data_IF_526396340037
#
_entry.id   IF_526396340037
#
_cell.length_a   1.000
_cell.length_b   1.000
_cell.length_c   1.000
_cell.angle_alpha   90.00
_cell.angle_beta   90.00
_cell.angle_gamma   90.00
#
_symmetry.space_group_name_H-M   'P 1'
#
loop_
_entity.id
_entity.type
_entity.pdbx_description
1 polymer ?
#
# COMPACT_ATOMS: atom_id res chain seq x y z
N UNK A 1 48.88 17.07 6.47
CA UNK A 1 47.16 16.79 5.99
C UNK A 1 46.75 15.00 5.98
N UNK A 2 47.39 14.34 5.90
CA UNK A 2 46.90 12.87 5.76
C UNK A 2 45.69 12.15 6.53
N UNK A 3 46.06 12.80 8.36
CA UNK A 3 45.23 12.39 8.94
C UNK A 3 43.95 12.92 9.24
N UNK A 4 43.68 13.97 8.82
CA UNK A 4 42.25 14.90 9.02
C UNK A 4 41.30 13.96 7.88
N UNK A 5 42.28 13.73 6.22
CA UNK A 5 41.64 13.05 5.41
C UNK A 5 40.83 11.54 5.92
N UNK A 6 41.64 11.17 6.71
CA UNK A 6 41.48 9.31 6.95
C UNK A 6 40.31 9.79 8.02
N UNK A 7 40.40 10.62 8.90
CA UNK A 7 39.36 10.80 10.28
C UNK A 7 37.76 10.70 9.27
N UNK A 8 37.88 11.91 8.42
CA UNK A 8 36.75 12.34 7.61
C UNK A 8 35.97 10.82 7.11
N UNK A 9 37.01 10.19 6.49
CA UNK A 9 36.14 8.71 5.74
C UNK A 9 36.26 7.83 6.28
N UNK A 10 36.40 7.84 7.90
CA UNK A 10 35.87 6.70 8.79
C UNK A 10 34.90 6.80 9.73
N UNK A 11 34.46 8.54 9.75
CA UNK A 11 33.40 8.91 10.00
C UNK A 11 32.37 8.98 8.82
N UNK A 12 32.57 9.23 7.90
CA UNK A 12 31.48 9.05 6.54
C UNK A 12 31.33 7.72 6.42
N UNK A 13 31.95 6.49 7.17
CA UNK A 13 31.80 5.18 6.45
C UNK A 13 30.97 4.42 7.80
N UNK A 14 31.58 5.33 9.17
CA UNK A 14 30.45 4.75 10.28
C UNK A 14 29.17 5.51 10.26
N UNK A 15 28.70 6.66 9.50
CA UNK A 15 27.51 7.17 9.13
C UNK A 15 26.76 6.33 7.51
N UNK A 16 27.28 5.84 7.09
CA UNK A 16 26.98 5.04 5.99
C UNK A 16 26.07 3.74 7.15
N UNK A 17 26.44 3.53 8.16
CA UNK A 17 26.30 2.04 9.13
C UNK A 17 25.14 1.79 9.66
N UNK A 18 24.53 3.88 10.28
CA UNK A 18 23.47 3.55 10.91
C UNK A 18 22.22 3.50 9.89
N UNK A 19 21.41 2.72 10.40
CA UNK A 19 19.52 2.22 10.10
C UNK A 19 19.36 3.90 9.83
N UNK A 20 19.33 4.77 10.68
CA UNK A 20 18.08 5.80 10.47
C UNK A 20 19.60 7.00 9.55
N UNK A 21 19.56 7.65 9.20
CA UNK A 21 20.20 8.84 8.03
C UNK A 21 19.64 10.15 8.34
N UNK A 22 20.17 11.07 9.43
CA UNK A 22 19.47 12.44 9.03
C UNK A 22 20.23 13.37 8.08
N UNK A 23 19.62 13.68 7.35
CA UNK A 23 20.46 14.93 6.17
C UNK A 23 19.71 16.38 6.51
N UNK A 24 18.60 16.23 7.31
CA UNK A 24 17.41 17.54 6.97
C UNK A 24 18.86 18.70 8.06
N UNK A 25 18.18 19.93 8.63
CA UNK A 25 18.60 20.72 9.87
C UNK A 25 18.15 20.36 11.02
N UNK A 26 16.94 19.72 11.09
CA UNK A 26 16.21 19.38 12.13
C UNK A 26 16.78 18.63 12.61
N UNK A 27 17.24 18.92 14.32
CA UNK A 27 17.56 17.74 15.05
C UNK A 27 17.10 16.85 15.50
N UNK A 28 16.59 15.57 15.97
CA UNK A 28 15.72 14.50 16.30
C UNK A 28 16.52 14.13 17.82
N UNK A 29 15.40 13.74 18.61
CA UNK A 29 15.22 13.67 20.02
C UNK A 29 15.73 12.35 19.87
N UNK A 30 16.08 11.86 20.76
CA UNK A 30 16.53 10.12 21.08
C UNK A 30 15.63 9.27 20.65
N UNK A 31 13.97 9.62 21.45
CA UNK A 31 12.81 8.52 20.93
C UNK A 31 12.84 8.52 19.56
N UNK A 32 12.71 9.51 19.21
CA UNK A 32 12.46 9.33 17.61
C UNK A 32 13.45 8.52 16.70
N UNK A 33 14.37 8.70 16.77
CA UNK A 33 15.64 7.82 16.43
C UNK A 33 15.28 6.26 17.12
N UNK A 34 15.61 6.07 18.19
CA UNK A 34 14.65 5.27 18.47
C UNK A 34 13.81 4.09 17.66
N UNK A 35 12.78 4.64 17.54
CA UNK A 35 11.56 4.31 16.65
C UNK A 35 11.88 4.27 15.52
N UNK A 36 12.43 5.39 14.60
CA UNK A 36 12.72 5.16 13.02
C UNK A 36 14.05 3.56 13.16
N UNK A 37 14.55 3.66 14.18
CA UNK A 37 15.81 2.20 13.66
C UNK A 37 15.01 1.01 13.60
N UNK A 38 13.47 0.70 14.20
CA UNK A 38 12.72 0.05 13.99
C UNK A 38 11.95 -0.26 12.35
N UNK A 39 12.34 0.61 11.69
CA UNK A 39 12.16 0.85 10.32
C UNK A 39 11.10 1.05 9.89
N UNK A 40 11.16 1.55 8.26
CA UNK A 40 9.17 2.44 7.82
C UNK A 40 8.28 1.23 7.95
N UNK A 41 8.50 -0.13 7.77
CA UNK A 41 7.95 -1.37 7.76
C UNK A 41 7.58 -1.72 9.00
N UNK A 42 7.33 -0.96 10.26
CA UNK A 42 7.59 -1.15 11.42
C UNK A 42 5.94 -1.63 11.44
N UNK A 43 4.96 -2.37 11.23
CA UNK A 43 3.09 -2.18 11.68
C UNK A 43 3.00 -2.55 12.99
N UNK A 44 3.30 -1.61 13.80
CA UNK A 44 2.37 -1.97 15.32
C UNK A 44 0.98 -2.25 15.16
N UNK A 45 0.58 -2.74 16.06
CA UNK A 45 -0.76 -3.71 16.33
C UNK A 45 -1.68 -2.59 16.31
N UNK A 46 -2.21 -2.18 15.07
CA UNK A 46 -3.65 -0.80 15.19
C UNK A 46 -4.42 -1.65 16.07
N UNK A 47 -5.55 -1.17 16.88
CA UNK A 47 -6.15 -1.50 17.70
C UNK A 47 -7.88 -1.97 16.56
N UNK A 48 -7.47 -3.83 16.46
CA UNK A 48 -8.22 -4.06 15.41
C UNK A 48 -9.70 -3.95 16.02
N UNK A 49 -10.63 -3.44 14.99
CA UNK A 49 -12.35 -3.10 15.25
C UNK A 49 -12.24 -4.45 15.19
N UNK A 50 -13.06 -4.94 16.04
CA UNK A 50 -13.09 -6.29 16.19
C UNK A 50 -15.22 -6.23 15.20
N UNK A 51 -15.57 -5.27 14.85
CA UNK A 51 -16.69 -5.25 13.80
C UNK A 51 -16.10 -5.19 12.57
N UNK A 52 -14.82 -4.24 11.97
CA UNK A 52 -14.53 -4.39 11.17
C UNK A 52 -13.64 -5.95 10.34
N UNK A 53 -12.84 -6.79 11.65
CA UNK A 53 -12.60 -8.11 11.05
C UNK A 53 -13.47 -9.12 11.11
N UNK A 54 -14.40 -8.98 11.80
CA UNK A 54 -16.12 -9.55 11.47
C UNK A 54 -16.60 -9.80 10.21
N UNK A 55 -16.99 -7.94 9.83
CA UNK A 55 -17.30 -7.81 8.38
C UNK A 55 -16.15 -8.66 7.52
N UNK A 56 -14.97 -8.22 7.61
CA UNK A 56 -13.87 -8.92 6.50
C UNK A 56 -14.06 -10.12 6.15
N UNK A 57 -14.18 -10.79 7.29
CA UNK A 57 -14.21 -12.35 7.38
C UNK A 57 -15.61 -12.83 6.83
N UNK A 58 -17.04 -12.41 7.02
CA UNK A 58 -17.99 -12.45 6.75
C UNK A 58 -18.34 -12.15 5.12
N UNK A 59 -17.68 -10.80 4.83
CA UNK A 59 -17.47 -10.58 3.40
C UNK A 59 -16.83 -11.10 2.51
N UNK A 60 -15.30 -11.97 2.86
CA UNK A 60 -14.33 -12.99 2.19
C UNK A 60 -15.20 -14.38 2.27
N UNK A 61 -15.84 -14.53 3.18
CA UNK A 61 -16.72 -15.96 3.27
C UNK A 61 -17.85 -15.69 1.71
N UNK A 62 -18.71 -14.64 2.00
CA UNK A 62 -19.78 -14.34 0.81
C UNK A 62 -18.91 -14.05 -0.60
N UNK A 63 -17.67 -13.87 -0.77
CA UNK A 63 -16.80 -13.87 -2.08
C UNK A 63 -16.49 -14.89 -2.54
N UNK A 64 -15.84 -15.33 -1.40
CA UNK A 64 -15.01 -17.38 -1.54
C UNK A 64 -16.54 -18.27 -2.22
N UNK A 65 -17.47 -17.89 -1.27
CA UNK A 65 -18.48 -19.04 -1.23
C UNK A 65 -19.20 -18.18 -2.87
N UNK A 66 -19.24 -17.06 -3.02
CA UNK A 66 -20.03 -16.20 -4.54
C UNK A 66 -19.20 -17.10 -5.61
N UNK A 67 -17.59 -17.33 -5.35
CA UNK A 67 -16.59 -17.89 -6.81
C UNK A 67 -17.08 -19.44 -6.44
N UNK A 68 -17.76 -20.13 -5.77
CA UNK A 68 -17.81 -21.58 -5.63
C UNK A 68 -19.32 -21.39 -6.51
N UNK A 69 -20.10 -20.95 -6.20
CA UNK A 69 -21.40 -20.95 -6.95
C UNK A 69 -21.02 -20.48 -8.30
N UNK A 70 -20.23 -19.66 -8.95
CA UNK A 70 -19.69 -19.21 -10.19
C UNK A 70 -19.00 -20.72 -10.86
N UNK A 71 -18.47 -21.10 -10.27
CA UNK A 71 -17.74 -22.37 -10.35
C UNK A 71 -18.63 -23.35 -11.11
N UNK A 72 -20.06 -23.74 -10.01
CA UNK A 72 -21.02 -24.27 -10.06
C UNK A 72 -21.39 -24.48 -11.54
N UNK A 73 -22.14 -22.97 -11.54
CA UNK A 73 -22.67 -22.32 -12.33
C UNK A 73 -22.15 -22.20 -13.77
N UNK A 74 -20.73 -22.11 -14.00
CA UNK A 74 -19.45 -22.49 -14.89
C UNK A 74 -19.31 -24.18 -15.33
N UNK A 75 -19.79 -24.54 -14.51
CA UNK A 75 -19.95 -26.32 -14.43
C UNK A 75 -21.05 -27.10 -15.01
N UNK A 76 -22.21 -26.06 -14.71
CA UNK A 76 -23.56 -26.13 -15.43
C UNK A 76 -24.03 -25.65 -16.73
N UNK A 77 -23.07 -24.58 -17.01
CA UNK A 77 -23.42 -24.00 -18.76
C UNK A 77 -22.40 -24.97 -19.74
N UNK A 78 -21.77 -26.05 -19.26
CA UNK A 78 -21.69 -26.79 -20.14
C UNK A 78 -22.71 -28.40 -20.32
N UNK A 79 -23.82 -28.27 -19.48
CA UNK A 79 -24.41 -29.12 -19.55
C UNK A 79 -26.06 -28.96 -20.21
N UNK A 80 -25.89 -27.54 -20.88
CA UNK A 80 -27.04 -27.06 -21.43
C UNK A 80 -27.43 -25.74 -20.50
N UNK A 81 -29.04 -25.17 -21.23
CA UNK A 81 -29.72 -24.32 -20.32
C UNK A 81 -31.17 -24.60 -19.60
N UNK A 82 -31.41 -24.77 -18.16
CA UNK A 82 -32.26 -24.27 -17.38
C UNK A 82 -32.69 -23.38 -17.19
N UNK A 83 -34.26 -22.76 -16.75
CA UNK A 83 -34.45 -21.27 -16.59
C UNK A 83 -33.91 -20.36 -15.20
N UNK A 84 -33.24 -19.27 -15.66
CA UNK A 84 -32.90 -18.49 -14.78
C UNK A 84 -34.25 -17.87 -14.02
N UNK A 85 -34.79 -18.64 -12.95
CA UNK A 85 -35.58 -17.65 -11.63
C UNK A 85 -35.09 -16.72 -10.92
N UNK A 86 -35.16 -15.65 -11.39
CA UNK A 86 -34.70 -14.06 -10.71
C UNK A 86 -35.52 -14.53 -8.83
N UNK A 87 -35.25 -15.01 -8.26
CA UNK A 87 -35.24 -14.23 -6.87
C UNK A 87 -34.47 -15.29 -5.63
N UNK A 88 -33.62 -14.50 -4.89
CA UNK A 88 -33.44 -14.68 -3.69
C UNK A 88 -32.21 -14.43 -2.98
N UNK A 89 -32.31 -13.80 -1.61
CA UNK A 89 -31.51 -13.85 -0.46
C UNK A 89 -30.86 -14.72 -0.60
N UNK A 90 -29.58 -15.37 -0.69
CA UNK A 90 -28.65 -16.33 -0.77
C UNK A 90 -28.99 -16.98 0.72
N UNK A 91 -29.66 -18.34 0.66
CA UNK A 91 -29.85 -19.34 1.59
C UNK A 91 -28.36 -20.09 1.49
N UNK A 92 -27.58 -20.05 2.36
CA UNK A 92 -26.51 -20.77 2.95
C UNK A 92 -26.66 -21.72 2.94
N UNK A 93 -25.96 -23.28 2.32
CA UNK A 93 -25.99 -24.70 2.48
C UNK A 93 -25.80 -24.56 3.78
N UNK A 94 -26.43 -25.89 4.66
CA UNK A 94 -25.64 -25.62 6.35
C UNK A 94 -24.44 -26.38 6.30
N UNK A 95 -23.77 -26.69 5.25
CA UNK A 95 -22.37 -27.11 5.41
C UNK A 95 -21.80 -25.42 5.20
N UNK A 96 -22.11 -24.56 4.82
CA UNK A 96 -21.68 -23.16 4.54
C UNK A 96 -21.98 -22.66 5.49
N UNK A 97 -23.37 -22.75 6.45
CA UNK A 97 -23.51 -22.02 7.74
C UNK A 97 -22.96 -22.78 8.57
N UNK A 98 -22.49 -23.59 8.77
CA UNK A 98 -21.68 -24.73 9.98
C UNK A 98 -20.26 -23.56 9.76
N UNK A 99 -19.30 -24.02 8.23
CA UNK A 99 -17.87 -23.00 8.31
C UNK A 99 -18.03 -21.37 8.82
N UNK A 100 -19.15 -20.90 8.37
CA UNK A 100 -19.28 -19.17 8.78
C UNK A 100 -19.71 -19.25 9.91
N UNK A 101 -20.25 -20.03 11.06
CA UNK A 101 -19.84 -20.23 12.15
C UNK A 101 -18.87 -20.30 13.17
N UNK A 102 -18.05 -21.21 12.64
CA UNK A 102 -16.68 -21.87 12.88
C UNK A 102 -15.66 -20.74 12.56
N UNK A 103 -15.82 -20.25 11.14
CA UNK A 103 -14.83 -18.91 11.36
C UNK A 103 -14.98 -17.98 12.04
N UNK A 104 -16.12 -17.41 12.34
CA UNK A 104 -16.84 -16.81 13.29
C UNK A 104 -16.24 -16.85 14.75
N UNK A 105 -16.52 -18.36 15.00
CA UNK A 105 -15.89 -19.02 16.41
C UNK A 105 -14.51 -18.53 16.40
N UNK A 106 -13.46 -18.97 15.42
CA UNK A 106 -12.15 -18.85 15.11
C UNK A 106 -11.69 -17.03 15.05
N UNK A 107 -12.60 -16.48 14.51
CA UNK A 107 -12.48 -15.35 15.05
C UNK A 107 -12.62 -14.47 16.03
N UNK A 108 -13.35 -15.08 16.96
CA UNK A 108 -13.71 -14.27 18.08
C UNK A 108 -12.69 -14.62 19.36
N UNK A 109 -12.48 -16.58 18.71
CA UNK A 109 -11.33 -16.37 19.89
C UNK A 109 -10.10 -16.20 19.98
N UNK A 110 -9.62 -15.63 18.34
CA UNK A 110 -8.49 -14.87 18.21
C UNK A 110 -8.63 -13.43 18.78
N UNK A 111 -9.55 -13.05 18.97
CA UNK A 111 -10.03 -11.46 19.69
C UNK A 111 -10.08 -11.57 21.35
N UNK A 112 -10.74 -12.77 22.33
CA UNK A 112 -10.99 -13.07 23.38
C UNK A 112 -9.08 -13.22 23.43
N UNK A 113 -8.42 -13.55 22.91
CA UNK A 113 -7.25 -14.30 23.39
C UNK A 113 -6.10 -12.74 23.15
N UNK A 114 -6.43 -11.66 21.94
CA UNK A 114 -5.69 -10.54 21.80
C UNK A 114 -6.20 -9.58 23.19
N UNK A 115 -7.22 -9.36 23.33
CA UNK A 115 -7.79 -8.62 24.66
C UNK A 115 -7.01 -9.36 25.97
N UNK A 116 -7.35 -10.51 25.91
CA UNK A 116 -6.68 -10.72 27.01
C UNK A 116 -4.78 -10.38 27.55
N UNK A 117 -4.34 -10.69 25.95
CA UNK A 117 -3.17 -10.18 25.68
C UNK A 117 -2.92 -9.01 25.89
N UNK A 118 -3.58 -7.92 25.61
CA UNK A 118 -3.71 -6.41 25.55
C UNK A 118 -4.21 -5.81 27.28
N UNK A 119 -4.69 -6.71 28.26
CA UNK A 119 -4.76 -6.50 29.63
C UNK A 119 -3.62 -6.83 30.48
N UNK A 120 -2.93 -8.21 29.93
CA UNK A 120 -1.75 -8.72 30.83
C UNK A 120 -0.57 -7.67 30.30
N UNK A 121 -0.09 -7.15 29.24
CA UNK A 121 0.61 -6.46 28.77
C UNK A 121 0.20 -4.81 28.43
N UNK A 122 -0.57 -3.96 29.17
CA UNK A 122 -1.05 -3.01 29.40
C UNK A 122 0.11 -1.78 29.51
N UNK A 123 1.24 -1.89 29.40
CA UNK A 123 2.38 -0.93 29.73
C UNK A 123 3.11 -1.25 28.47
N UNK A 124 3.01 -2.04 27.89
CA UNK A 124 3.67 -2.42 26.26
C UNK A 124 2.72 -1.95 25.24
N UNK A 125 1.45 -1.70 25.57
CA UNK A 125 0.25 -0.76 24.47
C UNK A 125 0.81 0.73 24.57
N UNK A 126 0.25 0.36 26.06
CA UNK A 126 0.84 2.02 26.64
C UNK A 126 2.20 3.00 25.97
N UNK A 127 3.15 1.87 26.00
CA UNK A 127 4.30 2.31 25.34
C UNK A 127 4.06 2.73 23.87
N UNK A 128 3.53 1.47 22.97
CA UNK A 128 3.17 1.27 21.75
C UNK A 128 2.59 2.63 21.25
N UNK A 129 1.41 3.45 21.32
CA UNK A 129 0.63 4.18 21.49
C UNK A 129 1.56 5.76 21.47
N UNK A 130 2.65 5.75 22.77
CA UNK A 130 3.80 7.14 22.91
C UNK A 130 3.93 7.03 21.47
N UNK A 131 4.94 5.69 20.79
CA UNK A 131 6.01 5.71 20.03
C UNK A 131 4.44 5.97 18.77
N UNK A 132 3.57 5.69 18.55
CA UNK A 132 2.93 6.18 17.02
C UNK A 132 2.15 8.00 17.19
N UNK A 133 2.02 7.71 18.41
CA UNK A 133 1.88 9.68 18.79
C UNK A 133 3.42 10.26 18.18
N UNK A 134 4.43 9.89 18.57
CA UNK A 134 5.43 9.99 18.10
C UNK A 134 5.94 10.23 16.17
N UNK A 135 5.29 9.02 16.35
CA UNK A 135 5.85 8.91 14.60
C UNK A 135 4.62 9.92 13.76
N UNK A 136 3.45 10.48 14.00
CA UNK A 136 2.53 10.87 13.50
C UNK A 136 2.84 12.49 13.49
N UNK A 137 3.12 12.84 14.95
CA UNK A 137 4.12 14.25 14.99
C UNK A 137 5.01 14.64 13.83
N UNK A 138 6.29 13.44 13.64
CA UNK A 138 7.00 13.40 12.67
C UNK A 138 6.29 13.54 11.12
N UNK A 139 5.40 12.56 10.80
CA UNK A 139 4.66 12.72 10.04
C UNK A 139 3.98 14.20 9.24
N UNK A 140 3.69 14.71 10.28
CA UNK A 140 2.85 16.08 10.49
C UNK A 140 4.38 17.21 10.23
N UNK A 141 5.33 17.05 10.30
CA UNK A 141 6.36 18.19 10.38
C UNK A 141 6.88 18.33 8.77
N UNK A 142 5.79 19.49 8.48
CA UNK A 142 6.40 19.93 7.04
C UNK A 142 8.23 20.01 6.61
N UNK A 143 8.68 20.47 7.64
CA UNK A 143 10.14 20.68 7.40
C UNK A 143 11.03 19.47 6.93
N UNK A 144 10.41 18.40 7.24
CA UNK A 144 11.08 17.18 7.13
C UNK A 144 10.38 16.21 5.85
N UNK A 145 11.07 15.51 5.12
CA UNK A 145 10.65 13.88 4.74
C UNK A 145 11.66 12.99 4.84
N UNK A 146 10.47 12.01 4.98
CA UNK A 146 11.02 10.53 5.60
C UNK A 146 10.67 10.01 4.44
N UNK A 147 11.59 9.32 4.14
CA UNK A 147 11.90 8.18 2.83
C UNK A 147 12.83 6.95 2.87
N UNK A 148 12.68 5.96 2.33
CA UNK A 148 13.58 4.77 2.30
C UNK A 148 14.72 5.20 1.12
N UNK A 149 15.58 4.87 1.51
CA UNK A 149 16.87 4.57 0.64
C UNK A 149 16.51 4.21 -0.84
N UNK A 150 17.71 4.55 -1.84
CA UNK A 150 17.30 3.52 -2.72
C UNK A 150 17.97 2.33 -3.05
N UNK A 151 18.85 2.47 -2.18
CA UNK A 151 19.88 0.59 -1.95
C UNK A 151 19.93 0.81 -0.49
N UNK A 152 19.78 -0.58 0.10
CA UNK A 152 20.03 -1.09 1.37
C UNK A 152 18.75 -0.98 1.96
N UNK A 153 18.54 -1.34 3.29
CA UNK A 153 17.90 -1.09 4.63
C UNK A 153 17.84 0.01 5.18
N UNK A 154 16.97 1.18 5.86
CA UNK A 154 17.37 2.32 6.77
C UNK A 154 15.91 3.20 6.37
N UNK A 155 15.90 3.98 7.01
CA UNK A 155 15.30 5.73 6.86
C UNK A 155 15.72 6.91 6.53
N UNK A 156 15.84 7.70 5.32
CA UNK A 156 16.22 8.81 5.06
C UNK A 156 15.59 10.00 5.57
N UNK A 157 16.32 11.13 6.52
CA UNK A 157 15.40 12.37 6.19
C UNK A 157 16.27 13.29 5.85
N UNK A 158 15.33 14.04 5.05
CA UNK A 158 15.89 14.55 3.94
C UNK A 158 15.32 16.27 4.68
N UNK A 159 15.51 17.24 4.47
CA UNK A 159 15.30 18.48 4.38
C UNK A 159 13.88 18.60 3.44
N UNK A 160 12.40 19.06 3.17
CA UNK A 160 11.91 18.78 2.59
C UNK A 160 11.70 20.07 1.85
N UNK A 161 12.37 21.35 1.79
CA UNK A 161 12.37 22.40 0.75
C UNK A 161 13.81 21.54 -0.06
N UNK A 162 14.86 21.33 0.44
CA UNK A 162 15.36 20.65 -0.81
C UNK A 162 15.05 19.52 -1.63
N UNK A 163 14.50 18.57 -1.04
CA UNK A 163 13.67 17.67 -1.83
C UNK A 163 12.48 17.96 -2.57
N UNK A 164 12.12 19.03 -2.33
CA UNK A 164 11.35 19.29 -3.65
C UNK A 164 12.09 20.44 -4.73
N UNK A 165 12.88 21.34 -4.55
CA UNK A 165 13.99 21.53 -5.43
C UNK A 165 14.65 20.79 -6.56
N UNK A 166 15.12 19.58 -5.83
CA UNK A 166 15.76 18.47 -6.32
C UNK A 166 14.92 17.92 -7.24
N UNK A 167 13.82 17.73 -6.75
CA UNK A 167 12.39 17.14 -7.75
C UNK A 167 12.12 18.10 -8.70
N UNK A 168 11.89 19.16 -8.54
CA UNK A 168 11.69 20.16 -9.72
C UNK A 168 12.45 20.38 -10.60
N UNK A 169 13.56 20.23 -10.53
CA UNK A 169 14.83 19.99 -10.93
C UNK A 169 15.37 18.85 -12.11
N UNK A 170 14.50 17.95 -11.74
CA UNK A 170 14.69 16.49 -11.96
C UNK A 170 13.46 16.46 -13.57
N UNK A 171 12.15 17.50 -12.87
CA UNK A 171 10.79 17.69 -13.76
C UNK A 171 10.81 18.72 -14.66
N UNK A 172 11.73 19.38 -14.33
CA UNK A 172 12.29 20.68 -15.83
C UNK A 172 12.96 20.04 -16.58
N UNK A 173 13.32 18.77 -16.94
CA UNK A 173 13.54 18.27 -17.87
C UNK A 173 13.05 17.86 -18.81
N UNK A 174 12.84 19.04 -19.86
CA UNK A 174 11.79 18.76 -21.03
C UNK A 174 12.30 17.81 -22.13
N UNK A 175 13.23 17.34 -21.81
CA UNK A 175 13.46 16.36 -22.59
C UNK A 175 12.96 15.06 -22.23
N UNK A 176 12.68 14.47 -20.89
CA UNK A 176 11.95 13.54 -20.18
C UNK A 176 10.53 13.84 -20.29
N UNK A 177 10.24 15.14 -19.84
CA UNK A 177 8.56 15.22 -19.09
C UNK A 177 8.38 16.32 -19.83
N UNK A 178 6.68 16.34 -19.91
CA UNK A 178 5.91 16.91 -20.20
C UNK A 178 5.11 17.31 -19.52
N UNK A 179 4.62 18.57 -19.33
CA UNK A 179 3.32 18.89 -18.91
C UNK A 179 2.05 18.98 -18.82
N UNK A 180 1.28 18.39 -18.89
CA UNK A 180 -0.04 18.03 -19.51
C UNK A 180 -0.99 18.94 -18.57
N UNK A 181 -1.99 19.29 -19.37
CA UNK A 181 -3.16 20.79 -19.09
C UNK A 181 -4.47 19.92 -18.25
N UNK A 182 -4.68 18.71 -18.43
CA UNK A 182 -5.41 17.77 -17.96
C UNK A 182 -5.44 16.48 -17.39
N UNK A 183 -5.79 15.94 -16.54
CA UNK A 183 -5.34 14.52 -15.93
C UNK A 183 -5.69 13.61 -16.74
N UNK A 184 -5.38 12.35 -17.55
CA UNK A 184 -5.95 11.59 -18.86
C UNK A 184 -6.50 10.43 -18.35
N UNK A 185 -6.55 10.11 -16.80
CA UNK A 185 -6.90 8.89 -16.02
C UNK A 185 -8.33 8.55 -16.38
N UNK A 186 -9.39 9.63 -16.39
CA UNK A 186 -10.67 9.29 -16.59
C UNK A 186 -10.65 9.05 -18.13
N UNK A 187 -10.26 9.88 -18.90
CA UNK A 187 -10.04 9.63 -20.73
C UNK A 187 -9.85 8.43 -21.17
N UNK A 188 -8.23 7.72 -20.15
CA UNK A 188 -7.87 6.34 -20.68
C UNK A 188 -8.67 5.39 -20.12
N UNK A 189 -9.22 5.44 -18.80
CA UNK A 189 -10.69 4.66 -18.12
C UNK A 189 -11.65 4.43 -18.71
N UNK A 190 -12.43 5.82 -19.63
CA UNK A 190 -13.35 5.63 -20.51
C UNK A 190 -13.11 4.77 -22.04
N UNK A 191 -11.67 5.05 -22.31
CA UNK A 191 -11.23 4.29 -23.86
C UNK A 191 -10.91 3.06 -23.45
N UNK A 192 -10.97 2.59 -22.29
CA UNK A 192 -10.53 1.23 -22.06
C UNK A 192 -11.80 0.53 -21.63
N UNK A 193 -12.63 1.11 -20.76
CA UNK A 193 -14.04 0.38 -20.81
C UNK A 193 -14.72 0.45 -22.07
N UNK A 194 -14.75 1.35 -22.63
CA UNK A 194 -15.53 1.23 -24.51
C UNK A 194 -15.09 0.24 -25.58
N UNK A 195 -13.66 -0.18 -25.04
CA UNK A 195 -13.09 -1.43 -26.06
C UNK A 195 -13.21 -2.45 -25.24
N UNK A 196 -13.26 -2.50 -24.15
CA UNK A 196 -13.55 -4.11 -23.76
C UNK A 196 -14.78 -3.71 -23.61
N UNK A 197 -15.61 -3.22 -23.62
CA UNK A 197 -17.51 -3.22 -23.93
C UNK A 197 -17.59 -3.65 -25.07
N UNK A 198 -17.05 -2.86 -26.39
CA UNK A 198 -17.27 -3.70 -28.00
C UNK A 198 -16.65 -5.01 -27.79
N UNK A 199 -15.63 -5.49 -27.32
CA UNK A 199 -15.22 -6.65 -27.19
C UNK A 199 -15.93 -8.14 -26.42
N UNK A 200 -17.12 -7.13 -25.85
CA UNK A 200 -17.89 -7.92 -24.99
C UNK A 200 -19.21 -8.06 -25.88
N UNK A 201 -19.68 -6.90 -26.69
CA UNK A 201 -20.66 -7.52 -27.64
C UNK A 201 -20.40 -7.62 -28.94
N UNK A 202 -19.12 -7.78 -29.15
CA UNK A 202 -18.57 -8.83 -30.10
C UNK A 202 -18.32 -10.17 -30.12
N UNK A 203 -18.73 -10.78 -28.55
CA UNK A 203 -18.26 -11.92 -27.69
C UNK A 203 -17.41 -12.56 -27.91
N UNK A 204 -15.98 -11.60 -27.94
CA UNK A 204 -14.70 -12.30 -27.82
C UNK A 204 -14.65 -12.45 -25.82
N UNK A 205 -15.30 -11.44 -25.07
CA UNK A 205 -15.62 -11.36 -23.51
C UNK A 205 -17.14 -11.98 -22.86
N UNK A 206 -16.49 -13.20 -22.30
CA UNK A 206 -18.44 -13.28 -21.33
C UNK A 206 -17.82 -12.11 -20.24
N UNK A 207 -19.79 -12.01 -20.12
CA UNK A 207 -20.00 -10.98 -18.98
C UNK A 207 -19.01 -10.90 -17.73
N UNK A 208 -18.80 -12.14 -17.49
CA UNK A 208 -17.66 -12.47 -16.17
C UNK A 208 -16.22 -11.87 -16.19
N UNK A 209 -15.60 -12.33 -17.52
CA UNK A 209 -14.30 -11.76 -17.90
C UNK A 209 -14.12 -10.17 -17.91
N UNK A 210 -15.04 -9.63 -18.72
CA UNK A 210 -15.53 -8.62 -18.42
C UNK A 210 -15.47 -7.25 -17.37
N UNK A 211 -16.23 -8.60 -16.34
CA UNK A 211 -16.19 -7.12 -15.31
C UNK A 211 -15.37 -7.64 -13.95
N UNK A 212 -14.35 -8.67 -14.51
CA UNK A 212 -13.25 -8.74 -13.62
C UNK A 212 -11.87 -8.00 -14.27
N UNK A 213 -12.18 -8.44 -15.66
CA UNK A 213 -10.75 -6.92 -16.27
C UNK A 213 -11.01 -5.53 -15.93
N UNK A 214 -12.55 -5.00 -16.10
CA UNK A 214 -12.74 -3.37 -16.37
C UNK A 214 -12.12 -3.05 -15.02
N UNK A 215 -11.42 -1.68 -15.75
CA UNK A 215 -10.87 -0.64 -14.25
C UNK A 215 -12.10 -0.22 -13.77
N UNK A 216 -11.91 -0.13 -12.00
CA UNK A 216 -13.06 0.91 -11.58
C UNK A 216 -12.37 1.55 -10.36
N UNK A 217 -12.46 2.87 -10.70
CA UNK A 217 -11.86 3.67 -9.85
C UNK A 217 -10.31 3.71 -9.68
N UNK A 218 -10.05 4.28 -11.14
CA UNK A 218 -8.73 4.24 -11.58
C UNK A 218 -7.89 5.26 -11.20
N UNK A 219 -6.86 5.69 -10.31
CA UNK A 219 -6.16 6.72 -10.11
C UNK A 219 -4.82 7.31 -10.82
N UNK A 220 -4.80 8.58 -11.00
CA UNK A 220 -3.29 8.98 -11.95
C UNK A 220 -2.25 8.48 -10.90
N UNK A 221 -1.47 8.00 -12.11
CA UNK A 221 0.20 7.90 -11.63
C UNK A 221 0.45 8.13 -10.56
N UNK A 222 1.75 7.95 -9.35
CA UNK A 222 1.89 9.09 -8.59
C UNK A 222 3.27 9.10 -8.70
N UNK A 223 4.10 9.63 -8.76
CA UNK A 223 5.42 10.23 -8.82
C UNK A 223 6.29 9.92 -7.52
N UNK A 224 7.09 9.35 -6.95
CA UNK A 224 7.56 9.23 -5.27
C UNK A 224 9.62 9.27 -5.84
N UNK A 225 10.19 9.30 -4.93
CA UNK A 225 11.69 9.48 -4.93
C UNK A 225 12.29 8.87 -4.12
N UNK A 226 13.07 8.26 -4.37
CA UNK A 226 14.12 7.46 -3.74
C UNK A 226 15.86 8.15 -3.46
N UNK A 227 15.89 8.86 -2.55
CA UNK A 227 17.35 8.97 -2.15
C UNK A 227 18.43 8.33 -2.30
N UNK A 228 19.38 8.07 -3.53
CA UNK A 228 20.71 7.41 -3.79
C UNK A 228 21.37 8.07 -2.42
N UNK A 229 21.68 7.55 -1.50
CA UNK A 229 22.71 7.59 0.04
C UNK A 229 24.01 7.19 -0.42
N UNK A 230 24.51 6.63 -1.31
CA UNK A 230 25.47 5.99 -2.05
C UNK A 230 26.40 6.65 -2.98
N UNK A 231 25.77 7.92 -3.16
CA UNK A 231 26.32 8.71 -4.04
C UNK A 231 26.75 10.74 -3.41
N UNK A 232 27.61 11.11 -4.08
CA UNK A 232 27.28 12.39 -3.81
C UNK A 232 26.90 13.20 -4.13
N UNK A 233 25.99 14.31 -3.00
CA UNK A 233 25.60 15.00 -3.39
C UNK A 233 23.41 14.50 -2.62
N UNK A 234 23.52 13.00 -2.67
CA UNK A 234 22.48 12.36 -2.85
C UNK A 234 21.24 12.84 -3.48
N UNK A 235 21.82 12.22 -4.75
CA UNK A 235 20.43 12.41 -6.09
C UNK A 235 19.09 11.43 -6.05
N UNK A 236 18.34 11.89 -6.06
CA UNK A 236 17.00 11.24 -6.35
C UNK A 236 16.84 10.48 -7.21
N UNK A 237 15.93 9.46 -6.87
CA UNK A 237 15.78 8.44 -7.99
C UNK A 237 13.94 8.39 -8.31
N UNK A 238 13.69 9.17 -9.44
CA UNK A 238 12.29 8.89 -9.80
C UNK A 238 11.58 7.31 -9.85
N UNK A 239 10.09 7.73 -9.33
CA UNK A 239 9.77 6.17 -9.55
C UNK A 239 8.08 6.65 -9.38
N UNK A 240 7.75 5.99 -10.28
CA UNK A 240 6.33 6.04 -10.63
C UNK A 240 5.82 4.35 -10.51
N UNK A 241 4.71 4.74 -9.24
CA UNK A 241 3.71 4.20 -9.53
C UNK A 241 2.60 4.24 -9.98
N UNK A 242 2.07 2.69 -10.80
CA UNK A 242 0.90 2.93 -11.86
C UNK A 242 0.14 2.24 -11.15
N UNK A 243 -0.08 1.90 -9.82
CA UNK A 243 -1.18 1.04 -9.16
C UNK A 243 -2.25 1.44 -9.26
N UNK A 244 -3.54 0.93 -9.90
CA UNK A 244 -5.00 1.68 -10.66
C UNK A 244 -4.65 2.35 -11.56
N UNK A 245 -3.67 2.32 -12.12
CA UNK A 245 -3.63 3.46 -13.54
C UNK A 245 -4.04 3.03 -14.70
N UNK A 246 -4.94 3.37 -15.24
CA UNK A 246 -5.88 2.59 -16.52
C UNK A 246 -4.50 2.55 -17.95
N UNK A 247 -3.78 1.16 -17.97
CA UNK A 247 -3.28 1.36 -18.79
C UNK A 247 -3.79 0.69 -20.57
N UNK A 248 -3.46 1.10 -20.93
CA UNK A 248 -3.77 0.80 -22.48
C UNK A 248 -2.39 0.57 -23.00
N UNK A 249 -1.71 -0.55 -23.29
CA UNK A 249 -0.43 -0.92 -23.87
C UNK A 249 -0.87 -0.63 -25.25
N UNK A 250 -0.51 0.69 -26.28
CA UNK A 250 -0.21 0.44 -27.59
C UNK A 250 0.43 -0.23 -28.43
#
# INVERSE_FOLDING_TARGET
MFGQCLATKMKNDKEKQKVVRNFSKRSLANEEIRILEEGLSYNRLSNINRSNVISNVEYLFHNTAGMEKQLIDFKKWDEGPDEITNKELRVLEPRQLTFASELRSAAEKFFRRQQMTMLSNKKMYADQKKDSNILLNLSKDPTIHITKPDKGRGVVILDCAEYINKLETILSDNKKFKILDEDPTITRESALTNLLRKMKTEEYLTTKEYNFIRPVGSIPARLYDLPKIHKTNIPLRPIVSCIKYPIITS
#
